data_IF_961152624189
#
_entry.id   IF_961152624189
#
_cell.length_a   1.000
_cell.length_b   1.000
_cell.length_c   1.000
_cell.angle_alpha   90.00
_cell.angle_beta   90.00
_cell.angle_gamma   90.00
#
_symmetry.space_group_name_H-M   'P 1'
#
loop_
_entity.id
_entity.type
_entity.pdbx_description
1 polymer ?
#
# COMPACT_ATOMS: atom_id res chain seq x y z
N UNK A 1 17.40 -7.76 21.47
CA UNK A 1 16.99 -6.62 20.22
C UNK A 1 17.58 -5.39 21.17
N UNK A 2 18.17 -4.37 20.11
CA UNK A 2 18.88 -3.08 20.33
C UNK A 2 17.10 -2.11 20.90
N UNK A 3 17.72 -1.06 21.56
CA UNK A 3 16.52 -0.21 21.35
C UNK A 3 16.02 0.33 20.37
N UNK A 4 16.98 0.78 18.98
CA UNK A 4 16.96 1.21 17.91
C UNK A 4 16.71 0.27 17.28
N UNK A 5 16.36 -0.93 17.30
CA UNK A 5 15.81 -2.09 16.30
C UNK A 5 14.38 -1.97 16.67
N UNK A 6 13.99 -1.97 18.05
CA UNK A 6 12.54 -1.71 19.12
C UNK A 6 12.06 -0.74 18.36
N UNK A 7 12.46 0.67 18.37
CA UNK A 7 11.97 2.08 17.84
C UNK A 7 11.55 1.43 16.54
N UNK A 8 12.55 1.25 15.54
CA UNK A 8 11.86 1.14 14.09
C UNK A 8 10.94 -0.05 14.02
N UNK A 9 10.70 -0.97 14.59
CA UNK A 9 9.37 -1.97 14.28
C UNK A 9 8.23 -0.95 15.04
N UNK A 10 8.34 -0.46 16.26
CA UNK A 10 7.16 0.55 16.18
C UNK A 10 7.15 1.85 15.23
N UNK A 11 7.64 2.53 15.10
CA UNK A 11 7.63 3.71 13.87
C UNK A 11 6.65 2.70 12.51
N UNK A 12 7.04 1.68 12.52
CA UNK A 12 7.02 0.91 11.25
C UNK A 12 5.54 0.14 11.59
N UNK A 13 4.72 0.47 12.80
CA UNK A 13 3.83 0.08 13.01
C UNK A 13 3.69 -1.81 13.29
N UNK A 14 4.55 -1.71 13.47
CA UNK A 14 4.86 -3.94 14.37
C UNK A 14 4.60 -3.45 15.54
N UNK A 15 4.35 -2.72 16.66
CA UNK A 15 4.17 -2.63 17.27
C UNK A 15 2.39 -2.45 17.78
N UNK A 16 1.91 -3.53 18.86
CA UNK A 16 0.43 -3.23 19.44
C UNK A 16 0.65 -3.20 20.69
N UNK A 17 -0.04 -2.12 21.36
CA UNK A 17 -0.84 -2.44 22.83
C UNK A 17 -2.26 -2.44 22.90
N UNK A 18 -2.69 -3.88 23.38
CA UNK A 18 -3.80 -4.43 23.12
C UNK A 18 -4.25 -4.56 21.26
N UNK A 19 -5.68 -4.13 20.80
CA UNK A 19 -5.86 -4.37 19.78
C UNK A 19 -5.17 -2.54 18.57
N UNK A 20 -4.83 -1.59 19.35
CA UNK A 20 -4.39 -0.32 18.84
C UNK A 20 -2.69 -0.76 18.27
N UNK A 21 -2.75 -0.28 17.35
CA UNK A 21 -1.09 -0.23 16.60
C UNK A 21 -0.78 1.37 16.89
N UNK A 22 0.65 1.04 17.18
CA UNK A 22 1.29 2.08 18.09
C UNK A 22 2.14 2.43 17.00
N UNK A 23 2.76 3.65 16.95
CA UNK A 23 3.57 4.64 16.28
C UNK A 23 4.57 5.23 16.67
N UNK A 24 4.47 5.11 17.79
CA UNK A 24 4.89 6.16 18.82
C UNK A 24 5.59 5.60 19.66
N UNK A 25 6.95 5.75 20.07
CA UNK A 25 7.64 4.59 20.74
C UNK A 25 8.05 5.44 22.28
N UNK A 26 6.99 6.87 22.50
CA UNK A 26 7.12 7.78 23.68
C UNK A 26 5.81 7.83 24.45
N UNK A 27 4.61 6.73 23.53
CA UNK A 27 3.66 6.43 24.13
C UNK A 27 3.38 5.72 25.33
N UNK A 28 2.90 6.44 26.87
CA UNK A 28 2.88 5.80 28.22
C UNK A 28 2.27 4.33 28.08
N UNK A 29 2.49 3.54 28.64
CA UNK A 29 2.41 2.54 28.98
C UNK A 29 1.45 2.02 30.40
N UNK A 30 0.19 1.62 30.67
CA UNK A 30 -0.22 1.58 31.70
C UNK A 30 -0.42 -0.01 32.33
N UNK A 31 -0.09 -0.02 33.69
CA UNK A 31 -0.02 -1.60 34.35
C UNK A 31 -1.32 -1.98 33.70
N UNK A 32 -1.17 -3.43 33.21
CA UNK A 32 -1.56 -4.17 32.78
C UNK A 32 -1.78 -4.56 31.29
N UNK A 33 -1.24 -3.42 30.57
CA UNK A 33 -1.38 -3.31 29.04
C UNK A 33 -0.50 -4.19 28.28
N UNK A 34 -1.33 -5.04 27.52
CA UNK A 34 -0.24 -6.16 26.79
C UNK A 34 0.21 -5.40 25.18
N UNK A 35 1.82 -5.80 25.39
CA UNK A 35 2.36 -4.73 24.06
C UNK A 35 3.40 -6.55 23.52
N UNK A 36 2.38 -5.76 22.08
CA UNK A 36 2.91 -7.16 21.06
C UNK A 36 3.86 -6.58 19.90
N UNK A 37 5.01 -7.34 19.93
CA UNK A 37 6.00 -6.77 18.50
C UNK A 37 6.02 -7.47 17.28
N UNK A 38 5.34 -7.46 16.46
CA UNK A 38 5.97 -7.96 15.12
C UNK A 38 7.74 -8.38 14.98
N UNK A 39 7.68 -9.76 15.41
CA UNK A 39 9.60 -10.34 14.88
C UNK A 39 9.38 -10.47 14.06
N UNK A 40 9.49 -9.78 12.27
CA UNK A 40 9.34 -10.91 11.62
C UNK A 40 11.02 -11.13 10.90
N UNK A 41 11.56 -12.08 11.04
CA UNK A 41 12.69 -12.18 9.78
C UNK A 41 12.08 -12.16 8.50
N UNK A 42 12.59 -10.77 7.44
CA UNK A 42 12.09 -10.71 6.26
C UNK A 42 12.27 -12.69 5.85
N UNK A 43 10.99 -13.14 5.11
CA UNK A 43 10.72 -13.69 4.32
C UNK A 43 12.12 -13.43 3.34
N UNK A 44 12.86 -14.52 2.59
CA UNK A 44 13.80 -13.87 1.94
C UNK A 44 12.69 -14.64 0.46
N UNK A 45 12.12 -15.42 0.33
CA UNK A 45 11.21 -15.39 -0.96
C UNK A 45 10.22 -14.29 -1.39
N UNK A 46 10.10 -13.08 -0.16
CA UNK A 46 8.90 -12.51 -0.62
C UNK A 46 10.02 -10.62 -0.40
N UNK A 47 10.89 -10.51 -0.60
CA UNK A 47 11.84 -9.77 -0.54
C UNK A 47 11.97 -8.84 -2.34
N UNK A 48 11.14 -7.90 -1.71
CA UNK A 48 11.32 -6.80 -3.22
C UNK A 48 12.52 -6.29 -2.79
N UNK A 49 13.33 -5.42 -3.92
CA UNK A 49 14.27 -5.07 -4.14
C UNK A 49 14.35 -4.07 -5.18
N UNK A 50 13.77 -2.79 -5.07
CA UNK A 50 13.49 -1.71 -6.55
C UNK A 50 15.10 -1.69 -7.51
N UNK A 51 15.28 -1.93 -8.49
CA UNK A 51 15.85 -2.16 -9.32
C UNK A 51 15.57 -1.17 -10.37
N UNK A 52 16.85 -0.45 -10.93
CA UNK A 52 15.91 0.05 -12.14
C UNK A 52 15.29 0.25 -13.63
N UNK A 53 15.50 -1.24 -13.70
CA UNK A 53 14.04 -1.44 -14.75
C UNK A 53 12.75 -2.08 -14.10
N UNK A 54 12.40 -1.44 -12.79
CA UNK A 54 11.09 -1.47 -12.02
C UNK A 54 10.98 0.25 -11.99
N UNK A 55 11.66 0.84 -12.28
CA UNK A 55 11.44 2.12 -12.30
C UNK A 55 10.81 2.96 -14.00
N UNK A 56 10.12 3.49 -14.04
CA UNK A 56 9.05 3.84 -15.64
C UNK A 56 9.28 5.39 -15.33
N UNK A 57 8.97 6.26 -14.84
CA UNK A 57 9.12 7.62 -14.50
C UNK A 57 9.79 7.82 -12.96
N UNK A 58 10.92 8.78 -13.04
CA UNK A 58 11.29 9.32 -11.95
C UNK A 58 11.81 10.88 -12.32
N UNK A 59 11.41 11.98 -11.21
CA UNK A 59 11.53 13.11 -11.57
C UNK A 59 12.03 13.90 -10.43
N UNK A 60 11.45 15.37 -10.31
CA UNK A 60 11.87 15.99 -8.92
C UNK A 60 10.51 15.49 -8.12
N UNK A 61 9.72 15.19 -8.54
CA UNK A 61 7.84 15.25 -7.43
C UNK A 61 7.60 14.35 -7.47
N UNK A 62 7.79 12.91 -8.04
CA UNK A 62 7.07 11.51 -8.23
C UNK A 62 8.06 10.38 -8.75
N UNK A 63 8.26 9.06 -7.89
CA UNK A 63 8.52 7.90 -8.74
C UNK A 63 7.51 7.06 -9.09
N UNK A 64 7.47 6.83 -10.22
CA UNK A 64 6.63 5.72 -10.63
C UNK A 64 7.03 4.50 -10.98
N UNK A 65 6.72 3.14 -10.58
CA UNK A 65 7.28 1.78 -10.31
C UNK A 65 6.35 0.66 -11.09
N UNK A 66 7.07 -0.09 -11.50
CA UNK A 66 6.11 -1.24 -12.07
C UNK A 66 6.20 -2.35 -10.80
N UNK A 67 4.95 -2.61 -10.04
CA UNK A 67 5.22 -3.31 -8.44
C UNK A 67 4.50 -4.95 -9.17
N UNK A 68 5.90 -5.74 -9.12
CA UNK A 68 5.47 -7.04 -9.28
C UNK A 68 4.40 -7.85 -8.45
N UNK A 69 3.79 -8.80 -8.97
CA UNK A 69 2.88 -9.22 -8.14
C UNK A 69 3.41 -10.83 -7.20
N UNK A 70 2.61 -10.87 -6.05
CA UNK A 70 3.58 -11.50 -4.60
C UNK A 70 3.70 -10.27 -4.25
N UNK A 71 4.08 -9.27 -4.03
CA UNK A 71 4.89 -8.32 -3.24
C UNK A 71 3.86 -7.19 -2.67
N UNK A 72 3.95 -7.15 -1.19
CA UNK A 72 3.16 -6.17 -0.72
C UNK A 72 3.30 -4.85 -1.22
N UNK A 73 2.44 -3.78 -1.06
CA UNK A 73 2.52 -2.34 -1.48
C UNK A 73 2.83 -1.48 -0.80
N UNK A 74 2.64 -2.08 0.87
CA UNK A 74 2.99 -1.38 2.07
C UNK A 74 3.22 -2.10 3.09
N UNK A 75 3.81 -1.98 4.17
CA UNK A 75 4.37 -2.38 5.60
C UNK A 75 3.24 -2.76 6.14
N UNK A 76 2.74 -3.69 6.52
CA UNK A 76 2.22 -4.52 7.45
C UNK A 76 2.72 -5.05 8.71
N UNK A 77 1.37 -5.30 9.72
CA UNK A 77 2.32 -5.66 11.00
C UNK A 77 3.09 -7.19 10.76
N UNK A 78 2.60 -7.55 9.71
CA UNK A 78 3.22 -9.13 9.70
C UNK A 78 4.63 -8.80 8.48
N UNK A 79 4.54 -7.87 7.72
CA UNK A 79 5.78 -7.53 6.82
C UNK A 79 6.53 -6.28 6.52
N UNK A 80 7.15 -6.00 7.63
CA UNK A 80 7.63 -4.56 7.84
C UNK A 80 8.67 -4.69 6.42
N UNK A 81 9.44 -5.65 6.14
CA UNK A 81 10.81 -5.35 4.77
C UNK A 81 9.90 -6.16 3.82
N UNK A 82 10.69 -6.31 2.60
CA UNK A 82 10.50 -6.62 1.57
C UNK A 82 9.01 -5.95 0.85
N UNK A 83 8.91 -4.68 1.75
CA UNK A 83 7.49 -4.23 0.80
C UNK A 83 7.96 -3.07 -0.25
N UNK A 84 7.06 -2.94 -1.27
CA UNK A 84 7.12 -1.75 -2.01
C UNK A 84 7.64 -0.42 -1.53
N UNK A 85 6.87 -0.09 -0.47
CA UNK A 85 7.24 0.90 -0.17
C UNK A 85 8.80 1.38 1.36
N UNK A 86 9.14 -0.27 1.59
CA UNK A 86 10.25 -0.53 2.30
C UNK A 86 11.74 -0.11 0.93
N UNK A 87 11.06 -0.80 -0.36
CA UNK A 87 12.07 -0.07 -1.37
C UNK A 87 12.19 0.91 -1.45
N UNK A 88 11.38 1.56 -1.76
CA UNK A 88 11.17 2.86 -2.48
C UNK A 88 12.00 3.60 -1.25
N UNK A 89 11.57 3.25 0.17
CA UNK A 89 12.27 4.78 1.13
C UNK A 89 13.98 4.57 1.30
N UNK A 90 14.42 3.13 0.70
CA UNK A 90 15.76 2.81 0.54
C UNK A 90 16.53 3.48 -0.39
N UNK A 91 15.26 3.67 -1.83
CA UNK A 91 15.94 4.34 -2.67
C UNK A 91 15.97 5.82 -2.34
N UNK A 92 15.05 6.36 -1.91
CA UNK A 92 14.85 8.03 -1.72
C UNK A 92 16.14 8.07 -0.67
N UNK A 93 16.44 6.92 -0.17
CA UNK A 93 17.60 7.80 1.15
C UNK A 93 18.64 7.96 0.32
N UNK A 94 19.10 6.55 -1.05
CA UNK A 94 20.41 6.71 -1.63
C UNK A 94 20.34 7.77 -2.92
N UNK A 95 18.87 8.16 -2.89
CA UNK A 95 19.15 9.54 -3.90
C UNK A 95 19.10 10.92 -3.18
N UNK A 96 18.99 10.66 -1.93
CA UNK A 96 19.44 11.98 -1.03
C UNK A 96 17.68 12.66 -1.09
N UNK A 97 16.53 11.95 -1.59
CA UNK A 97 15.53 12.31 -1.07
C UNK A 97 14.96 12.14 0.37
N UNK A 98 15.13 13.24 1.39
CA UNK A 98 14.75 13.38 2.81
C UNK A 98 13.88 12.73 3.35
N UNK A 99 12.18 12.98 2.84
CA UNK A 99 10.81 12.62 2.90
C UNK A 99 10.80 11.05 2.97
N UNK A 100 9.76 10.54 4.02
CA UNK A 100 9.92 9.09 3.91
C UNK A 100 8.99 8.60 2.90
N UNK A 101 9.20 7.79 2.03
CA UNK A 101 7.90 7.09 1.53
C UNK A 101 6.45 7.36 1.52
N UNK A 102 5.49 7.87 1.17
CA UNK A 102 4.31 8.24 1.33
C UNK A 102 3.42 7.11 0.47
N UNK A 103 2.84 6.16 0.87
CA UNK A 103 1.53 5.23 0.09
C UNK A 103 0.18 6.56 0.01
N UNK A 104 0.39 6.87 -1.43
CA UNK A 104 -0.55 7.30 -1.97
C UNK A 104 -2.24 6.59 -2.48
N UNK A 105 -1.92 5.33 -2.91
CA UNK A 105 -2.56 4.34 -3.31
C UNK A 105 -1.88 2.72 -3.31
N UNK A 106 -2.52 1.84 -3.73
CA UNK A 106 -1.88 0.72 -3.09
C UNK A 106 -2.14 -0.44 -4.41
N UNK A 107 -1.61 -1.26 -4.80
CA UNK A 107 -2.23 -2.58 -5.42
C UNK A 107 -2.36 -3.92 -4.11
N UNK A 108 -2.95 -5.17 -4.48
CA UNK A 108 -3.25 -5.81 -4.19
C UNK A 108 -1.72 -6.69 -4.08
N UNK A 109 -1.29 -7.84 -3.08
CA UNK A 109 -0.53 -8.44 -3.11
C UNK A 109 -0.37 -9.31 -4.91
N UNK A 110 -0.96 -9.84 -4.93
CA UNK A 110 -1.06 -10.36 -6.26
C UNK A 110 -1.23 -9.43 -7.71
N UNK A 111 -1.53 -8.25 -7.55
CA UNK A 111 -1.82 -7.58 -8.50
C UNK A 111 -0.40 -6.58 -8.46
N UNK A 112 -0.11 -6.79 -9.89
CA UNK A 112 1.23 -6.09 -10.43
C UNK A 112 0.58 -4.61 -11.43
N UNK A 113 1.62 -4.07 -11.63
CA UNK A 113 0.74 -2.63 -12.08
C UNK A 113 1.92 -1.32 -11.41
N UNK A 114 1.33 -0.32 -11.99
CA UNK A 114 1.93 0.95 -11.68
C UNK A 114 1.50 1.11 -10.35
N UNK A 115 3.22 1.90 -9.67
CA UNK A 115 2.54 2.44 -8.27
C UNK A 115 2.88 3.84 -8.39
N UNK A 116 2.77 4.88 -7.76
CA UNK A 116 3.68 6.14 -7.79
C UNK A 116 3.55 6.73 -6.10
N UNK A 117 4.64 6.88 -5.99
CA UNK A 117 5.34 7.89 -4.47
C UNK A 117 5.84 9.18 -4.60
N UNK A 118 5.40 9.74 -4.35
CA UNK A 118 5.61 11.82 -4.15
C UNK A 118 6.82 11.27 -3.36
N UNK A 119 7.81 12.14 -3.55
CA UNK A 119 9.23 12.57 -3.30
C UNK A 119 8.61 13.84 -2.14
N UNK A 120 7.73 14.41 -2.15
CA UNK A 120 7.09 15.83 -0.30
C UNK A 120 5.86 15.32 -0.08
N UNK A 121 5.82 16.06 0.98
CA UNK A 121 4.29 15.96 1.87
C UNK A 121 3.54 16.82 0.69
N UNK A 122 3.34 18.04 0.27
CA UNK A 122 3.23 18.31 -1.04
C UNK A 122 2.31 17.81 -2.38
N UNK A 123 3.41 16.96 -3.02
CA UNK A 123 3.24 16.29 -3.66
C UNK A 123 2.17 15.12 -3.64
N UNK A 124 1.88 14.49 -2.00
CA UNK A 124 1.49 13.15 -1.45
C UNK A 124 0.10 14.15 -1.24
N UNK A 125 -0.10 15.02 -1.02
CA UNK A 125 -1.61 16.10 -0.65
C UNK A 125 -2.19 16.01 -1.82
N UNK A 126 -1.43 16.58 -3.17
CA UNK A 126 -2.08 16.76 -4.26
C UNK A 126 -2.39 15.99 -4.74
N UNK A 127 -1.80 14.62 -5.06
CA UNK A 127 -2.12 13.12 -5.51
C UNK A 127 -3.09 12.50 -4.79
N UNK A 128 -3.55 12.76 -3.98
CA UNK A 128 -4.22 12.08 -3.08
C UNK A 128 -5.57 12.67 -3.69
N UNK A 129 -5.22 14.06 -3.51
CA UNK A 129 -6.59 15.02 -4.02
C UNK A 129 -6.96 14.62 -5.20
N UNK A 130 -6.04 14.12 -6.10
CA UNK A 130 -6.47 13.96 -7.49
C UNK A 130 -7.29 12.99 -7.48
N UNK A 131 -6.89 11.83 -6.74
CA UNK A 131 -7.03 10.27 -6.61
C UNK A 131 -8.54 9.84 -5.89
N UNK A 132 -8.90 11.13 -4.88
CA UNK A 132 -10.76 11.49 -4.10
C UNK A 132 -11.45 12.42 -4.99
N UNK A 133 -10.91 12.96 -6.14
CA UNK A 133 -11.87 13.66 -7.22
C UNK A 133 -11.82 12.29 -8.01
N UNK A 134 -11.69 11.98 -8.19
CA UNK A 134 -11.98 10.56 -9.37
C UNK A 134 -10.78 11.19 -10.76
N UNK A 135 -10.05 12.11 -10.55
CA UNK A 135 -9.28 12.79 -11.40
C UNK A 135 -8.17 11.98 -12.39
N UNK A 136 -8.13 11.04 -11.64
CA UNK A 136 -7.05 9.77 -11.98
C UNK A 136 -7.82 8.31 -12.68
N UNK A 137 -7.72 8.23 -14.00
CA UNK A 137 -8.13 7.23 -14.85
C UNK A 137 -7.33 5.57 -14.35
N UNK A 138 -8.08 4.88 -14.11
CA UNK A 138 -7.09 3.76 -13.57
C UNK A 138 -7.92 2.47 -14.39
N UNK A 139 -7.27 1.86 -15.15
CA UNK A 139 -7.21 1.09 -15.82
C UNK A 139 -6.31 -0.60 -15.38
N UNK A 140 -6.99 -1.52 -15.68
CA UNK A 140 -6.67 -2.76 -15.07
C UNK A 140 -6.96 -4.10 -16.36
N UNK A 141 -6.03 -4.88 -16.24
CA UNK A 141 -5.94 -6.50 -17.09
C UNK A 141 -6.33 -7.35 -16.33
N UNK A 142 -7.57 -8.11 -16.07
CA UNK A 142 -7.91 -9.51 -15.92
C UNK A 142 -8.27 -10.36 -16.44
N UNK A 143 -7.75 -11.75 -16.00
CA UNK A 143 -8.28 -12.87 -16.47
C UNK A 143 -9.34 -13.65 -15.32
N UNK A 144 -10.67 -13.37 -16.10
CA UNK A 144 -11.65 -14.30 -15.44
C UNK A 144 -12.11 -16.20 -15.68
N UNK A 145 -12.48 -16.55 -14.87
CA UNK A 145 -13.24 -17.83 -15.52
C UNK A 145 -14.65 -17.50 -16.34
N UNK A 146 -14.79 -18.68 -16.77
CA UNK A 146 -15.82 -18.81 -18.25
C UNK A 146 -15.84 -17.41 -18.93
N UNK A 147 -17.43 -16.83 -19.72
CA UNK A 147 -17.06 -16.04 -20.75
C UNK A 147 -18.55 -14.89 -20.37
N UNK A 148 -18.09 -14.06 -19.98
CA UNK A 148 -19.17 -12.56 -19.72
C UNK A 148 -20.38 -12.53 -20.89
N UNK A 149 -21.64 -12.31 -20.77
CA UNK A 149 -22.32 -11.80 -21.32
C UNK A 149 -22.31 -11.29 -22.24
N UNK A 150 -21.49 -10.19 -22.50
CA UNK A 150 -21.19 -9.35 -23.47
C UNK A 150 -19.93 -8.62 -23.96
N UNK A 151 -19.51 -7.98 -24.44
CA UNK A 151 -18.10 -7.35 -24.84
C UNK A 151 -17.83 -6.05 -24.17
N UNK A 152 -19.08 -5.13 -23.38
CA UNK A 152 -18.80 -4.63 -22.85
C UNK A 152 -20.12 -4.07 -22.32
N UNK A 153 -19.85 -3.60 -20.69
CA UNK A 153 -20.97 -3.56 -19.55
C UNK A 153 -20.21 -2.37 -18.37
N UNK A 154 -20.99 -2.15 -17.61
CA UNK A 154 -20.84 -1.34 -16.75
C UNK A 154 -21.37 -2.05 -14.96
N UNK A 155 -20.18 -1.70 -13.84
CA UNK A 155 -21.35 -1.53 -12.95
C UNK A 155 -21.03 -0.29 -11.70
N UNK A 156 -22.35 -0.13 -11.88
CA UNK A 156 -22.68 1.17 -10.55
C UNK A 156 -23.44 0.97 -9.46
N UNK A 157 -22.90 0.73 -8.66
CA UNK A 157 -23.02 -0.06 -7.04
C UNK A 157 -22.39 0.55 -6.24
N UNK A 158 -23.15 1.16 -4.61
CA UNK A 158 -22.25 1.45 -3.84
C UNK A 158 -21.83 -0.06 -2.91
N UNK A 159 -20.55 0.03 -2.50
CA UNK A 159 -19.96 -0.74 -1.89
C UNK A 159 -19.35 -0.39 -0.50
N UNK A 160 -19.82 -1.75 0.44
CA UNK A 160 -19.12 -1.61 2.17
C UNK A 160 -18.46 -2.93 2.89
N UNK A 161 -17.64 -2.44 3.82
CA UNK A 161 -17.37 -3.51 3.89
C UNK A 161 -18.32 -4.88 4.17
N UNK A 162 -17.66 -5.92 3.84
CA UNK A 162 -18.86 -7.54 4.33
C UNK A 162 -17.87 -8.72 4.97
N UNK A 163 -17.18 -7.55 5.98
CA UNK A 163 -16.42 -9.20 6.84
C UNK A 163 -15.19 -8.41 6.59
N UNK A 164 -14.02 -9.61 7.26
CA UNK A 164 -12.52 -9.37 6.78
C UNK A 164 -12.08 -9.25 5.55
N UNK A 165 -11.67 -8.48 5.04
CA UNK A 165 -11.17 -7.98 3.80
C UNK A 165 -11.70 -8.15 2.64
N UNK A 166 -13.37 -7.83 2.54
CA UNK A 166 -14.39 -8.39 1.59
C UNK A 166 -14.97 -7.11 1.32
N UNK A 167 -16.08 -6.91 0.22
CA UNK A 167 -16.47 -5.90 -0.14
C UNK A 167 -17.76 -6.14 -0.47
N UNK A 168 -19.16 -6.07 -0.20
CA UNK A 168 -20.19 -6.15 -1.11
C UNK A 168 -21.02 -4.86 -1.84
N UNK A 169 -21.87 -5.11 -2.55
CA UNK A 169 -22.81 -3.93 -3.07
C UNK A 169 -23.71 -4.26 -1.65
N UNK A 170 -23.82 -2.81 -1.12
CA UNK A 170 -24.62 -2.38 0.07
C UNK A 170 -25.23 -0.83 0.15
N UNK A 171 -26.76 -0.65 0.40
CA UNK A 171 -27.22 0.47 0.60
C UNK A 171 -26.59 1.08 1.19
N UNK A 172 -25.78 2.30 1.07
CA UNK A 172 -25.25 3.58 1.83
C UNK A 172 -23.93 3.27 1.86
N UNK A 173 -23.33 2.38 1.17
CA UNK A 173 -21.97 1.95 0.95
C UNK A 173 -21.02 3.36 0.10
N UNK A 174 -19.96 2.95 -0.22
CA UNK A 174 -19.01 4.19 -0.45
C UNK A 174 -19.57 3.81 -2.66
N UNK A 175 -19.91 5.00 -3.06
CA UNK A 175 -20.23 5.15 -4.37
C UNK A 175 -18.85 4.48 -4.78
N UNK A 176 -19.43 3.48 -5.83
CA UNK A 176 -18.08 2.81 -6.95
C UNK A 176 -18.80 2.64 -8.18
N UNK A 177 -17.86 2.59 -9.19
CA UNK A 177 -18.17 2.43 -10.74
C UNK A 177 -16.99 2.10 -11.46
N UNK A 178 -17.45 1.53 -12.47
CA UNK A 178 -16.20 0.19 -13.16
C UNK A 178 -17.03 -0.05 -14.25
N UNK A 179 -16.04 0.38 -15.13
CA UNK A 179 -16.33 0.07 -16.92
C UNK A 179 -15.29 -1.32 -17.47
N UNK A 180 -16.68 -2.25 -18.11
CA UNK A 180 -15.48 -3.36 -18.22
C UNK A 180 -15.51 -3.74 -19.81
N UNK A 181 -14.40 -4.39 -20.18
CA UNK A 181 -14.67 -4.49 -21.66
C UNK A 181 -13.80 -6.10 -21.71
N UNK A 182 -14.22 -6.94 -23.26
CA UNK A 182 -13.41 -7.96 -23.45
C UNK A 182 -12.73 -7.38 -24.36
N UNK A 183 -10.88 -8.18 -24.05
CA UNK A 183 -9.90 -7.91 -25.05
C UNK A 183 -10.04 -9.01 -25.98
#
# INVERSE_FOLDING_TARGET
FSKGRIRKVIDWGGCRVGQAVVRVASRPLREGDEVTFAVTDPDPDVSFTLSPGDILLEDGEYLLLSKPAGVYSQRTPYQLQGTVEFAVERHFRATGVREPARVVHRLDRETSGVMVFPKSRAAAEWFSGVLRDGRVEKSYRAVVAGFPAGDRWEVDAPIAPAGKSRFAVAPGGKEARTAFRVL
#
